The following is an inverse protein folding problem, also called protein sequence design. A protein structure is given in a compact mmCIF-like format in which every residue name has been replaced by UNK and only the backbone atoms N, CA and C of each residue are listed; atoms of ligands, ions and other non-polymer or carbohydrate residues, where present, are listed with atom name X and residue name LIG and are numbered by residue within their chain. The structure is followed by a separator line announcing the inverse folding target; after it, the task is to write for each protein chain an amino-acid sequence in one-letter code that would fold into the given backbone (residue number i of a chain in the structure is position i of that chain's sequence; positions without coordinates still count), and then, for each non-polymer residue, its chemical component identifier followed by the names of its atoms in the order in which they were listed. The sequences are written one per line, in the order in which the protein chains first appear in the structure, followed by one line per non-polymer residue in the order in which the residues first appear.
data_IF_705234668316
#
_entry.id   IF_705234668316
#
_cell.length_a   1.000
_cell.length_b   1.000
_cell.length_c   1.000
_cell.angle_alpha   90.00
_cell.angle_beta   90.00
_cell.angle_gamma   90.00
#
_symmetry.space_group_name_H-M   'P 1'
#
loop_
_entity.id
_entity.type
_entity.pdbx_description
1 polymer ?
#
# COMPACT_ATOMS: atom_id res chain seq x y z
N UNK A 1 9.99 9.31 -18.61
CA UNK A 1 9.98 10.03 -16.97
C UNK A 1 10.69 8.86 -16.30
N UNK A 2 12.11 9.08 -15.75
CA UNK A 2 12.51 8.09 -14.49
C UNK A 2 11.83 7.62 -13.06
N UNK A 3 11.98 6.17 -12.94
CA UNK A 3 11.16 5.58 -12.03
C UNK A 3 11.50 6.73 -10.94
N UNK A 4 12.57 7.17 -10.07
CA UNK A 4 12.77 8.20 -9.34
C UNK A 4 11.72 8.78 -8.91
N UNK A 5 11.70 9.74 -10.51
CA UNK A 5 10.45 10.97 -10.53
C UNK A 5 9.04 10.60 -9.89
N UNK A 6 8.56 9.57 -10.32
CA UNK A 6 7.42 8.64 -10.39
C UNK A 6 7.04 8.80 -8.87
N UNK A 7 8.47 8.20 -7.68
CA UNK A 7 7.95 8.01 -6.86
C UNK A 7 8.22 9.56 -5.95
N UNK A 8 8.78 10.20 -6.51
CA UNK A 8 8.99 11.31 -5.54
C UNK A 8 7.28 12.21 -5.88
N UNK A 9 6.69 12.21 -7.27
CA UNK A 9 5.11 12.55 -7.33
C UNK A 9 4.85 12.07 -6.36
N UNK A 10 4.75 10.77 -6.41
CA UNK A 10 3.98 9.69 -5.23
C UNK A 10 3.80 10.95 -3.80
N UNK A 11 4.94 10.32 -3.37
CA UNK A 11 5.40 11.85 -2.16
C UNK A 11 4.57 13.07 -1.73
N UNK A 12 4.44 13.44 -3.39
CA UNK A 12 3.95 15.18 -3.41
C UNK A 12 2.11 14.81 -3.31
N UNK A 13 1.97 13.84 -3.98
CA UNK A 13 0.32 13.62 -3.81
C UNK A 13 0.09 13.09 -2.45
N UNK A 14 0.84 12.29 -2.19
CA UNK A 14 0.54 11.86 -0.59
C UNK A 14 0.41 13.64 0.42
N UNK A 15 1.75 14.05 0.07
CA UNK A 15 2.03 15.31 1.23
C UNK A 15 0.56 16.16 1.27
N UNK A 16 -0.10 16.40 -0.47
CA UNK A 16 -1.09 17.00 -0.75
C UNK A 16 -2.63 16.08 -0.32
N UNK A 17 -2.55 14.77 0.29
CA UNK A 17 -3.90 13.88 0.44
C UNK A 17 -4.84 14.13 -0.71
N UNK A 18 -3.94 14.18 -1.96
CA UNK A 18 -4.87 13.73 -3.32
C UNK A 18 -4.72 12.16 -3.39
N UNK A 19 -5.43 11.56 -2.46
CA UNK A 19 -5.43 10.16 -2.61
C UNK A 19 -6.11 9.97 -4.09
N UNK A 20 -6.50 9.95 -4.76
CA UNK A 20 -7.65 9.77 -5.81
C UNK A 20 -6.35 9.95 -7.53
N UNK A 21 -5.32 11.13 -7.22
CA UNK A 21 -4.55 11.59 -8.39
C UNK A 21 -3.57 10.28 -7.61
N UNK A 22 -3.05 10.19 -6.85
CA UNK A 22 -2.13 9.12 -6.20
C UNK A 22 -2.31 8.02 -6.45
N UNK A 23 -3.82 7.45 -6.00
CA UNK A 23 -4.00 5.96 -6.54
C UNK A 23 -3.57 6.03 -8.10
N UNK A 24 -4.21 6.64 -8.98
CA UNK A 24 -3.34 7.02 -10.59
C UNK A 24 -2.40 6.65 -10.43
N UNK A 25 -1.46 7.08 -10.36
CA UNK A 25 0.30 7.50 -10.05
C UNK A 25 0.88 5.75 -10.42
N UNK A 26 -0.46 5.62 -8.87
CA UNK A 26 0.30 3.88 -8.05
C UNK A 26 0.21 3.31 -9.21
N UNK A 27 -1.13 3.33 -10.09
CA UNK A 27 -1.47 2.38 -10.76
C UNK A 27 -0.76 2.34 -12.42
N UNK A 28 0.37 3.32 -12.61
CA UNK A 28 0.32 4.16 -13.82
C UNK A 28 2.17 2.96 -13.41
N UNK A 29 2.63 2.99 -12.38
CA UNK A 29 3.73 2.39 -12.03
C UNK A 29 3.64 1.04 -11.31
N UNK A 30 2.81 0.38 -10.99
CA UNK A 30 2.10 -0.83 -10.73
C UNK A 30 1.97 -1.32 -12.19
N UNK A 31 1.44 -0.57 -13.17
CA UNK A 31 1.98 -1.25 -14.84
C UNK A 31 3.09 -1.75 -15.73
N UNK A 32 4.12 -0.86 -14.61
CA UNK A 32 5.54 -0.98 -15.48
C UNK A 32 6.03 -2.23 -13.87
N UNK A 33 5.69 -1.96 -12.90
CA UNK A 33 5.92 -2.93 -11.98
C UNK A 33 5.48 -3.29 -10.99
N UNK A 34 4.65 -4.06 -11.19
CA UNK A 34 3.79 -4.65 -10.71
C UNK A 34 3.46 -5.27 -8.98
N UNK A 35 4.43 -5.81 -8.82
CA UNK A 35 5.12 -5.86 -7.45
C UNK A 35 6.17 -5.02 -6.35
N UNK A 36 6.07 -3.62 -7.21
CA UNK A 36 6.49 -2.46 -6.73
C UNK A 36 6.37 -2.33 -5.30
N UNK A 37 7.01 -2.06 -3.96
CA UNK A 37 6.20 -2.18 -2.58
C UNK A 37 6.48 -0.81 -2.31
N UNK A 38 6.69 0.54 -2.93
CA UNK A 38 6.23 1.36 -2.46
C UNK A 38 5.02 1.71 -3.67
N UNK A 39 4.45 1.82 -4.55
CA UNK A 39 3.59 2.05 -5.00
C UNK A 39 2.08 0.77 -4.43
N UNK A 40 2.47 -0.02 -3.69
CA UNK A 40 1.85 -0.72 -3.44
C UNK A 40 1.26 -0.42 -1.88
N UNK A 41 2.54 0.17 -1.39
CA UNK A 41 2.15 0.93 0.44
C UNK A 41 0.97 2.22 -0.08
N UNK A 42 1.17 3.28 -1.33
CA UNK A 42 0.96 4.19 -1.05
C UNK A 42 -0.93 3.94 -1.55
N UNK A 43 -1.05 2.95 -2.74
CA UNK A 43 -1.97 2.65 -2.76
C UNK A 43 -3.02 2.26 -1.79
N UNK A 44 -2.57 1.34 -1.08
CA UNK A 44 -3.09 0.77 -0.08
C UNK A 44 -3.55 1.42 0.98
N UNK A 45 -2.54 2.41 1.34
CA UNK A 45 -2.63 3.71 2.53
C UNK A 45 -4.43 4.70 1.87
N UNK A 46 -3.96 4.92 0.23
CA UNK A 46 -5.14 6.15 -0.08
C UNK A 46 -6.35 5.39 -0.33
N UNK A 47 -6.50 4.11 -0.61
CA UNK A 47 -7.44 3.45 -0.83
C UNK A 47 -8.50 3.57 0.94
N UNK A 48 -7.81 2.87 1.66
CA UNK A 48 -7.98 3.06 3.19
C UNK A 48 -8.23 4.36 3.44
N UNK A 49 -7.83 5.30 3.48
CA UNK A 49 -7.83 6.78 3.87
C UNK A 49 -9.01 7.44 3.08
N UNK A 50 -9.91 6.59 1.80
CA UNK A 50 -11.00 7.06 1.43
C UNK A 50 -12.21 6.23 1.37
N UNK A 51 -11.72 5.16 2.29
CA UNK A 51 -12.99 4.35 2.97
C UNK A 51 -12.89 2.99 1.67
N UNK A 52 -12.31 2.88 1.40
CA UNK A 52 -12.25 1.69 0.44
C UNK A 52 -11.54 1.16 0.63
N UNK A 53 -11.67 0.12 2.70
CA UNK A 53 -10.97 -0.53 2.70
C UNK A 53 -10.41 -2.18 2.67
N UNK A 54 -11.38 -2.50 2.40
CA UNK A 54 -11.50 -3.73 1.67
C UNK A 54 -10.26 -4.27 0.47
N UNK A 55 -10.23 -2.97 -0.50
CA UNK A 55 -9.61 -2.75 -1.59
C UNK A 55 -8.25 -2.42 -1.09
N UNK A 56 -7.89 -1.65 -0.14
CA UNK A 56 -6.96 -1.43 0.33
C UNK A 56 -6.11 -2.49 1.10
N UNK A 57 -7.40 -3.54 1.83
CA UNK A 57 -6.33 -4.83 2.65
C UNK A 57 -6.01 -5.56 1.21
N UNK A 58 -6.75 -5.86 0.37
CA UNK A 58 -6.54 -7.13 -1.08
C UNK A 58 -5.17 -6.33 -1.79
N UNK A 59 -4.84 -5.18 -1.91
CA UNK A 59 -3.31 -5.21 -2.49
C UNK A 59 -2.32 -5.07 -1.90
N UNK A 60 -2.91 -4.87 0.04
CA UNK A 60 -1.61 -4.90 0.42
C UNK A 60 -0.83 -6.15 1.15
N UNK A 61 -2.24 -6.87 1.15
CA UNK A 61 -1.83 -8.77 1.12
C UNK A 61 -0.86 -9.24 0.30
N UNK A 62 -1.47 -9.22 -1.34
CA UNK A 62 -0.57 -9.09 -2.17
C UNK A 62 1.11 -8.74 -2.27
N UNK A 63 0.67 -7.32 -2.34
CA UNK A 63 2.11 -6.75 -1.69
C UNK A 63 2.90 -7.53 -0.94
N UNK A 64 2.33 -7.96 0.56
CA UNK A 64 3.43 -8.68 1.70
C UNK A 64 3.36 -10.18 1.16
N UNK A 65 2.34 -10.79 0.33
CA UNK A 65 2.70 -12.12 -0.26
C UNK A 65 3.82 -12.04 -1.48
N UNK A 66 4.19 -10.72 -1.81
CA UNK A 66 5.53 -11.24 -3.04
C UNK A 66 6.60 -10.34 -2.21
N UNK A 67 6.17 -9.57 -1.51
CA UNK A 67 7.53 -8.98 -0.65
C UNK A 67 7.07 -9.11 0.76
N UNK A 68 7.37 -10.90 1.34
CA UNK A 68 7.22 -10.56 2.37
C UNK A 68 8.19 -9.99 3.57
N UNK A 69 9.54 -9.98 2.85
CA UNK A 69 10.43 -8.99 3.83
C UNK A 69 9.84 -7.32 3.74
N UNK A 70 9.19 -6.91 3.30
CA UNK A 70 9.19 -5.65 3.31
C UNK A 70 8.48 -4.96 4.48
N UNK A 71 8.88 -4.41 5.33
CA UNK A 71 8.59 -3.86 6.23
C UNK A 71 7.08 -3.16 6.41
N UNK A 72 7.33 -1.91 5.35
CA UNK A 72 6.11 -0.89 5.14
C UNK A 72 5.01 -1.51 4.85
N UNK A 73 5.13 -3.00 3.61
CA UNK A 73 3.87 -3.25 3.45
C UNK A 73 3.15 -3.89 4.88
N UNK A 74 4.01 -5.05 5.54
CA UNK A 74 3.67 -5.33 6.61
C UNK A 74 3.16 -4.26 7.79
N UNK A 75 3.85 -3.06 8.18
CA UNK A 75 2.97 -2.31 8.88
C UNK A 75 1.59 -1.60 8.89
N UNK A 76 1.79 -1.28 7.24
CA UNK A 76 0.69 -1.06 6.81
C UNK A 76 -0.72 -1.62 6.51
N UNK A 77 -0.46 -3.04 6.79
CA UNK A 77 -1.50 -4.40 6.50
C UNK A 77 -1.69 -4.11 8.14
N UNK A 78 -0.85 -4.61 8.94
CA UNK A 78 -1.27 -4.37 10.32
C UNK A 78 -1.91 -3.02 10.99
N UNK A 79 -1.63 -2.07 10.68
CA UNK A 79 -2.29 -1.16 11.33
C UNK A 79 -4.17 -1.24 10.77
N UNK A 80 -4.07 -1.75 9.55
CA UNK A 80 -5.08 -1.34 9.10
C UNK A 80 -6.11 -2.76 10.01
N UNK A 81 -5.14 -3.49 10.48
CA UNK A 81 -5.99 -4.61 11.13
C UNK A 81 -6.21 -4.36 12.06
N UNK A 82 -5.58 -3.72 12.80
CA UNK A 82 -5.52 -2.45 14.16
C UNK A 82 -7.01 -1.85 14.04
N UNK A 83 -6.93 -0.86 12.80
CA UNK A 83 -8.42 0.03 13.01
C UNK A 83 -9.39 -0.70 12.68
N UNK A 84 -9.17 -1.73 11.95
CA UNK A 84 -11.18 -2.72 12.22
C UNK A 84 -11.05 -3.94 13.02
N UNK A 85 -10.21 -3.17 14.41
CA UNK A 85 -10.34 -4.61 15.71
C UNK A 85 -10.48 -6.11 15.42
N UNK A 86 -9.53 -6.56 13.83
CA UNK A 86 -9.04 -7.48 13.62
C UNK A 86 -7.01 -8.16 14.35
N UNK A 87 -7.46 -7.82 15.89
CA UNK A 87 -6.41 -7.74 16.45
C UNK A 87 -5.40 -9.61 15.75
N UNK A 88 -6.01 -10.17 15.51
CA UNK A 88 -6.09 -11.80 15.37
C UNK A 88 -5.21 -11.98 14.17
N UNK A 89 -5.20 -10.94 12.79
CA UNK A 89 -4.82 -11.20 11.68
C UNK A 89 -2.93 -10.44 11.44
N UNK A 90 -3.34 -9.17 12.95
CA UNK A 90 -2.01 -8.70 13.70
C UNK A 90 -0.27 -9.16 12.75
N UNK A 91 -0.30 -10.39 13.88
CA UNK A 91 1.03 -11.47 13.69
C UNK A 91 1.26 -11.88 12.68
N UNK A 92 0.33 -12.40 11.76
CA UNK A 92 0.46 -12.53 10.02
C UNK A 92 0.67 -11.67 9.15
N UNK A 93 -0.07 -10.53 9.61
CA UNK A 93 0.71 -9.62 8.45
C UNK A 93 2.64 -8.89 9.10
N UNK A 94 2.43 -8.87 10.50
CA UNK A 94 3.33 -8.47 10.56
C UNK A 94 4.42 -9.26 11.00
N UNK A 95 4.04 -10.70 10.65
CA UNK A 95 5.08 -11.84 10.38
C UNK A 95 5.41 -11.99 8.39
N UNK A 96 4.71 -11.26 7.83
CA UNK A 96 4.90 -11.13 6.37
C UNK A 96 4.19 -13.06 5.93
N UNK A 97 3.47 -13.59 6.54
CA UNK A 97 2.60 -14.98 6.50
C UNK A 97 1.24 -14.77 6.24
N UNK A 98 0.53 -14.60 5.26
CA UNK A 98 -0.43 -14.54 4.23
C UNK A 98 -0.88 -15.86 3.72
#
# INVERSE_FOLDING_TARGET
MNFENQLKECDELYEKQDYGALIEKCDEILGQFPYNPNAICYKGISLHKLGETDEALNILEKGVETNPDDCPLRNNLALIYCELEEYEKVPEALQGKL
#
